data_IF_122356765972
#
_entry.id   IF_122356765972
#
_cell.length_a   1.000
_cell.length_b   1.000
_cell.length_c   1.000
_cell.angle_alpha   90.00
_cell.angle_beta   90.00
_cell.angle_gamma   90.00
#
_symmetry.space_group_name_H-M   'P 1'
#
loop_
_entity.id
_entity.type
_entity.pdbx_description
1 polymer ?
#
# COMPACT_ATOMS: atom_id res chain seq x y z
N UNK A 1 3.91 25.35 11.00
CA UNK A 1 3.19 25.58 10.25
C UNK A 1 2.16 24.70 10.46
N UNK A 2 1.30 25.40 9.62
CA UNK A 2 0.03 24.82 9.51
C UNK A 2 -0.41 23.82 8.70
N UNK A 3 -0.85 22.62 8.58
CA UNK A 3 -1.04 21.78 7.43
C UNK A 3 -2.71 20.83 7.35
N UNK A 4 -2.71 20.82 6.29
CA UNK A 4 -4.06 20.19 6.47
C UNK A 4 -4.07 18.55 5.43
N UNK A 5 -5.01 17.83 5.57
CA UNK A 5 -5.06 16.87 4.82
C UNK A 5 -6.57 16.97 4.78
N UNK A 6 -7.39 16.50 3.84
CA UNK A 6 -8.63 16.42 3.20
C UNK A 6 -9.11 15.06 3.97
N UNK A 7 -10.45 14.99 3.69
CA UNK A 7 -11.20 13.73 4.06
C UNK A 7 -11.11 12.35 3.14
N UNK A 8 -10.53 13.15 1.81
CA UNK A 8 -10.80 12.32 0.77
C UNK A 8 -10.57 10.53 1.31
N UNK A 9 -9.06 9.87 1.46
CA UNK A 9 -9.00 8.39 1.13
C UNK A 9 -9.17 8.08 2.72
N UNK A 10 -9.76 8.90 3.70
CA UNK A 10 -10.27 8.35 4.78
C UNK A 10 -11.68 8.22 4.84
N UNK A 11 -12.31 8.86 4.09
CA UNK A 11 -14.03 8.13 3.49
C UNK A 11 -14.11 7.11 2.43
N UNK A 12 -13.13 6.76 1.86
CA UNK A 12 -12.87 5.41 0.98
C UNK A 12 -12.38 4.56 2.02
N UNK A 13 -11.58 4.51 2.19
CA UNK A 13 -10.56 3.29 2.96
C UNK A 13 -10.60 3.16 4.50
N UNK A 14 -11.59 1.93 4.85
CA UNK A 14 -11.45 1.29 6.05
C UNK A 14 -9.76 1.24 6.45
N UNK A 15 -8.75 0.46 6.00
CA UNK A 15 -7.94 0.15 5.72
C UNK A 15 -7.46 0.22 4.54
N UNK A 16 -6.15 0.58 4.65
CA UNK A 16 -4.99 0.85 2.96
C UNK A 16 -4.02 1.18 2.83
N UNK A 17 -3.11 1.31 2.31
CA UNK A 17 -1.81 1.91 1.63
C UNK A 17 -1.98 3.34 2.34
N UNK A 18 -2.78 4.09 1.09
CA UNK A 18 -2.90 5.54 1.29
C UNK A 18 -3.60 6.31 2.53
N UNK A 19 -4.34 5.76 2.99
CA UNK A 19 -4.96 5.62 4.29
C UNK A 19 -4.02 5.42 5.51
N UNK A 20 -3.08 4.56 5.56
CA UNK A 20 -1.95 4.40 6.70
C UNK A 20 -0.72 5.53 6.36
N UNK A 21 -0.39 5.94 5.02
CA UNK A 21 0.38 6.62 4.59
C UNK A 21 0.05 7.85 5.26
N UNK A 22 -1.01 8.44 5.33
CA UNK A 22 -1.54 9.42 5.67
C UNK A 22 -1.52 9.73 6.92
N UNK A 23 -1.97 9.06 7.60
CA UNK A 23 -2.14 8.67 9.34
C UNK A 23 -1.25 8.65 9.74
N UNK A 24 0.35 8.22 9.55
CA UNK A 24 1.23 7.87 9.66
C UNK A 24 2.08 9.22 9.61
N UNK A 25 1.80 10.32 8.71
CA UNK A 25 2.55 11.23 8.08
C UNK A 25 1.72 12.42 9.24
N UNK A 26 0.81 12.67 9.57
CA UNK A 26 -0.34 13.07 10.57
C UNK A 26 0.13 12.55 11.87
N UNK A 27 0.57 11.62 12.19
CA UNK A 27 1.01 11.27 13.71
C UNK A 27 2.26 11.84 14.14
N UNK A 28 3.76 11.60 12.58
CA UNK A 28 5.12 12.26 12.70
C UNK A 28 5.01 13.49 12.77
N UNK A 29 4.50 14.28 12.69
CA UNK A 29 4.14 16.16 12.15
C UNK A 29 3.88 16.48 13.57
N UNK A 30 2.99 16.34 13.88
CA UNK A 30 2.39 16.37 14.96
C UNK A 30 3.23 16.15 16.63
N UNK A 31 3.76 15.07 16.22
CA UNK A 31 4.65 14.65 17.29
C UNK A 31 5.89 15.54 17.38
N UNK A 32 6.28 16.02 15.99
CA UNK A 32 7.50 17.08 16.42
C UNK A 32 7.01 18.32 16.32
N UNK A 33 5.87 18.34 16.51
CA UNK A 33 5.42 20.12 16.84
C UNK A 33 5.11 21.16 15.77
N UNK A 34 4.11 20.58 14.45
CA UNK A 34 3.88 21.17 13.35
C UNK A 34 2.40 21.07 14.01
N UNK A 35 1.92 21.72 13.48
CA UNK A 35 0.21 22.15 13.16
C UNK A 35 -0.74 21.33 12.07
N UNK A 36 -0.22 20.09 12.39
CA UNK A 36 -1.06 19.18 11.10
C UNK A 36 -2.51 18.83 11.51
N UNK A 37 -3.77 18.94 10.97
CA UNK A 37 -4.91 18.60 10.85
C UNK A 37 -5.34 17.43 9.86
N UNK A 38 -6.18 16.89 10.25
CA UNK A 38 -7.47 16.09 9.13
C UNK A 38 -8.41 16.70 9.56
N UNK A 39 -9.19 16.73 8.17
CA UNK A 39 -10.46 17.48 8.05
C UNK A 39 -11.58 16.45 7.11
N UNK A 40 -11.60 15.65 8.10
CA UNK A 40 -12.50 14.03 7.51
C UNK A 40 -14.09 14.64 8.39
N UNK A 41 -15.27 15.21 7.89
CA UNK A 41 -16.30 15.59 8.77
C UNK A 41 -16.77 14.12 9.15
N UNK A 42 -16.79 13.37 7.91
CA UNK A 42 -17.62 11.60 8.56
C UNK A 42 -16.03 11.26 7.49
N UNK A 43 -16.41 9.76 8.47
CA UNK A 43 -14.91 9.30 7.99
C UNK A 43 -15.21 7.51 8.40
N UNK A 44 -14.45 6.65 7.24
CA UNK A 44 -14.84 4.67 7.86
C UNK A 44 -13.70 4.63 8.27
N UNK A 45 -12.06 5.48 8.55
CA UNK A 45 -11.01 4.96 8.45
C UNK A 45 -11.11 4.51 9.90
N UNK A 46 -9.78 3.04 10.18
CA UNK A 46 -9.84 2.57 11.29
C UNK A 46 -8.39 3.54 11.82
N UNK A 47 -7.54 3.70 11.40
CA UNK A 47 -6.38 3.90 11.70
C UNK A 47 -6.52 5.87 12.57
N UNK A 48 -7.79 6.47 12.29
CA UNK A 48 -8.12 7.86 12.69
C UNK A 48 -8.74 7.48 14.26
N UNK A 49 -9.77 5.76 14.64
CA UNK A 49 -9.71 5.72 15.76
C UNK A 49 -8.74 5.80 16.74
N UNK A 50 -7.43 5.34 16.24
CA UNK A 50 -6.11 5.05 17.40
C UNK A 50 -5.18 6.20 17.31
N UNK A 51 -5.80 7.11 16.82
CA UNK A 51 -4.58 8.38 16.81
C UNK A 51 -4.18 9.10 18.16
N UNK A 52 -3.16 9.32 18.51
CA UNK A 52 -2.51 10.12 19.73
C UNK A 52 -3.36 11.57 19.53
N UNK A 53 -3.38 12.58 18.63
CA UNK A 53 -3.93 13.71 18.20
C UNK A 53 -5.02 13.46 17.69
N UNK A 54 -6.41 12.97 18.36
CA UNK A 54 -7.83 13.19 18.20
C UNK A 54 -8.08 14.92 17.88
N UNK A 55 -7.70 15.28 19.01
CA UNK A 55 -7.93 16.98 18.64
C UNK A 55 -7.71 17.54 17.82
N UNK A 56 -6.80 16.81 16.90
CA UNK A 56 -6.29 17.80 15.59
C UNK A 56 -6.97 17.03 14.38
N UNK A 57 -8.40 16.25 14.54
CA UNK A 57 -9.03 15.84 13.87
C UNK A 57 -10.40 16.16 13.83
N UNK A 58 -10.84 16.78 12.60
CA UNK A 58 -12.13 17.19 12.45
C UNK A 58 -13.00 16.46 11.75
N UNK A 59 -13.76 15.54 12.81
CA UNK A 59 -14.61 14.70 12.21
C UNK A 59 -15.25 13.77 13.32
N UNK A 60 -15.70 13.08 12.45
CA UNK A 60 -16.49 11.63 13.12
C UNK A 60 -16.43 10.11 12.43
N UNK A 61 -16.14 9.15 13.03
CA UNK A 61 -16.05 8.05 12.30
C UNK A 61 -17.52 7.15 12.41
N UNK A 62 -17.73 6.79 11.03
CA UNK A 62 -19.56 6.52 11.01
C UNK A 62 -19.28 4.67 10.15
N UNK A 63 -20.31 4.33 10.61
CA UNK A 63 -20.32 2.64 9.81
C UNK A 63 -21.38 3.47 8.20
N UNK A 64 -20.55 3.11 7.30
CA UNK A 64 -21.49 3.94 5.79
C UNK A 64 -22.58 3.03 5.63
N UNK A 65 -23.91 3.74 5.63
CA UNK A 65 -25.10 2.89 5.05
C UNK A 65 -25.19 3.05 3.55
N UNK A 66 -25.09 1.64 2.71
CA UNK A 66 -24.87 1.32 1.16
C UNK A 66 -25.43 2.69 0.80
N UNK A 67 -26.81 3.20 0.82
CA UNK A 67 -27.79 3.83 0.13
C UNK A 67 -27.42 5.92 0.19
N UNK A 68 -26.27 6.27 0.96
CA UNK A 68 -25.85 7.46 1.17
C UNK A 68 -24.71 7.48 0.97
N UNK A 69 -23.91 7.04 0.15
CA UNK A 69 -22.47 7.05 0.19
C UNK A 69 -22.45 8.57 -0.37
N UNK A 70 -23.60 9.19 -1.99
CA UNK A 70 -23.45 10.59 -2.61
C UNK A 70 -23.91 11.66 -1.32
N UNK A 71 -24.12 11.24 -0.43
CA UNK A 71 -25.05 12.35 0.52
C UNK A 71 -23.74 12.52 1.60
N UNK A 72 -22.56 11.48 2.17
CA UNK A 72 -21.98 11.90 3.00
C UNK A 72 -20.50 12.41 1.96
N UNK A 73 -20.55 12.01 0.80
CA UNK A 73 -19.81 12.57 0.54
C UNK A 73 -20.03 14.57 -0.23
N UNK A 74 -21.03 14.42 -0.49
CA UNK A 74 -21.72 15.97 -0.12
C UNK A 74 -21.38 16.62 0.74
N UNK A 75 -21.84 16.08 2.46
CA UNK A 75 -21.63 16.63 3.34
C UNK A 75 -19.79 16.86 3.62
N UNK A 76 -19.38 15.65 3.44
CA UNK A 76 -17.88 15.76 3.72
C UNK A 76 -17.21 17.18 3.12
N UNK A 77 -17.49 17.73 1.30
CA UNK A 77 -17.51 18.05 0.63
C UNK A 77 -17.46 19.67 1.07
N UNK A 78 -18.54 20.11 1.63
CA UNK A 78 -19.13 21.36 2.03
C UNK A 78 -18.27 21.50 3.66
N UNK A 79 -18.29 21.11 3.98
CA UNK A 79 -17.95 21.02 5.78
C UNK A 79 -16.58 21.50 5.73
N UNK A 80 -15.97 20.18 4.78
CA UNK A 80 -14.47 20.36 5.15
C UNK A 80 -14.18 22.05 4.22
N UNK A 81 -14.87 22.15 3.34
CA UNK A 81 -14.27 23.85 2.47
C UNK A 81 -14.87 24.71 3.83
N UNK A 82 -15.28 24.89 4.73
CA UNK A 82 -15.46 25.56 5.69
C UNK A 82 -14.81 25.59 6.92
N UNK A 83 -14.52 24.46 7.16
CA UNK A 83 -13.26 24.19 8.10
C UNK A 83 -11.83 24.19 7.44
N UNK A 84 -11.90 24.11 6.34
CA UNK A 84 -10.06 24.53 5.99
C UNK A 84 -10.11 25.94 5.99
N UNK A 85 -11.37 26.61 5.32
CA UNK A 85 -11.65 27.93 5.40
C UNK A 85 -10.96 28.67 6.46
N UNK A 86 -11.84 28.03 7.75
CA UNK A 86 -11.44 29.04 9.06
C UNK A 86 -9.99 28.82 9.87
N UNK A 87 -9.76 27.28 9.36
CA UNK A 87 -8.57 27.03 9.91
C UNK A 87 -7.19 27.60 9.00
N UNK A 88 -7.56 28.11 8.41
CA UNK A 88 -6.71 29.06 7.06
C UNK A 88 -5.00 28.46 7.26
N UNK A 89 -5.27 26.89 6.44
CA UNK A 89 -3.99 26.45 6.95
C UNK A 89 -2.52 27.24 5.65
N UNK A 90 -1.09 26.90 6.22
CA UNK A 90 -0.06 27.03 5.35
C UNK A 90 -0.25 26.61 3.66
N UNK A 91 -0.71 25.04 3.83
CA UNK A 91 -0.47 23.96 2.83
C UNK A 91 -2.06 22.92 3.26
N UNK A 92 -2.08 22.86 2.03
CA UNK A 92 -3.13 21.71 1.78
C UNK A 92 -2.56 20.47 1.26
N UNK A 93 -2.54 19.31 2.19
CA UNK A 93 -2.36 18.18 1.31
C UNK A 93 -2.98 17.25 1.00
N UNK A 94 -3.69 17.57 -0.12
CA UNK A 94 -4.74 16.46 -0.87
C UNK A 94 -4.45 14.97 -0.54
N UNK A 95 -5.24 13.79 0.01
CA UNK A 95 -5.18 13.15 0.42
C UNK A 95 -5.23 11.99 -0.92
N UNK A 96 -6.17 12.27 -1.89
CA UNK A 96 -6.88 11.22 -3.29
C UNK A 96 -7.61 12.52 -3.97
N UNK A 97 -7.58 11.91 -5.55
CA UNK A 97 -7.81 13.06 -6.02
C UNK A 97 -9.51 13.45 -5.99
N UNK A 98 -9.42 14.50 -5.58
CA UNK A 98 -11.14 15.34 -5.42
C UNK A 98 -10.95 16.78 -6.07
N UNK A 99 -12.48 16.97 -7.06
CA UNK A 99 -11.96 18.12 -7.50
C UNK A 99 -12.63 19.76 -6.95
N UNK A 100 -12.71 19.10 -5.61
CA UNK A 100 -13.73 20.37 -4.83
C UNK A 100 -12.39 21.27 -4.13
N UNK A 101 -11.12 20.82 -4.28
CA UNK A 101 -9.83 21.59 -3.99
C UNK A 101 -9.41 22.52 -4.94
N UNK A 102 -9.90 22.48 -6.22
CA UNK A 102 -9.26 22.86 -7.52
C UNK A 102 -9.20 24.07 -7.22
N UNK A 103 -10.15 24.86 -6.47
CA UNK A 103 -10.70 26.16 -6.12
C UNK A 103 -10.11 27.04 -4.97
N UNK A 104 -9.06 25.65 -4.06
CA UNK A 104 -8.62 26.35 -2.91
C UNK A 104 -7.24 27.36 -3.61
N UNK A 105 -7.41 28.28 -2.56
CA UNK A 105 -5.90 29.69 -3.28
C UNK A 105 -4.78 29.41 -2.07
N UNK A 106 -4.55 28.28 -1.07
CA UNK A 106 -3.53 27.48 -0.84
C UNK A 106 -2.78 26.90 -1.11
N UNK A 107 -1.69 26.52 -1.28
CA UNK A 107 -0.49 25.61 -1.96
C UNK A 107 -0.94 24.34 -1.81
N UNK A 108 -1.79 23.89 -2.58
CA UNK A 108 -1.79 22.38 -3.04
C UNK A 108 -0.60 21.74 -2.98
N UNK A 109 -0.34 20.51 -1.93
CA UNK A 109 0.18 19.54 -2.41
C UNK A 109 -0.47 18.11 -3.07
N UNK A 110 0.15 17.16 -4.00
CA UNK A 110 -0.43 15.93 -4.27
C UNK A 110 0.16 14.62 -4.06
N UNK A 111 -0.35 13.90 -2.91
CA UNK A 111 0.65 12.57 -3.22
C UNK A 111 -0.14 11.57 -4.73
N UNK A 112 1.13 11.01 -5.25
CA UNK A 112 0.37 9.88 -6.25
C UNK A 112 0.94 8.60 -6.21
N UNK A 113 0.38 7.88 -5.57
CA UNK A 113 0.45 6.42 -5.10
C UNK A 113 0.52 5.58 -6.02
N UNK A 114 -0.11 5.21 -7.59
CA UNK A 114 0.42 4.73 -8.57
C UNK A 114 -0.32 5.03 -9.50
N UNK A 115 0.13 4.89 -10.86
CA UNK A 115 -0.43 5.15 -12.31
C UNK A 115 -1.15 3.92 -12.74
N UNK A 116 -1.69 2.55 -11.85
CA UNK A 116 -2.29 1.53 -11.90
C UNK A 116 -3.88 1.71 -12.99
N UNK A 117 -4.42 2.89 -12.71
CA UNK A 117 -5.75 3.14 -13.43
C UNK A 117 -5.42 3.51 -14.89
N UNK A 118 -4.11 4.18 -15.01
CA UNK A 118 -3.81 4.28 -16.21
C UNK A 118 -3.07 3.32 -17.18
N UNK A 119 -2.21 2.46 -16.60
CA UNK A 119 -1.83 1.40 -17.47
C UNK A 119 -2.77 -0.06 -17.64
N UNK A 120 -3.61 0.09 -16.71
CA UNK A 120 -4.46 -1.31 -16.78
C UNK A 120 -5.74 -0.96 -17.27
N UNK A 121 -6.06 0.26 -18.17
CA UNK A 121 -7.41 1.04 -17.86
C UNK A 121 -8.31 0.25 -18.61
N UNK A 122 -8.02 -0.64 -19.44
CA UNK A 122 -9.10 -1.76 -19.97
C UNK A 122 -9.47 -2.35 -19.39
N UNK A 123 -8.46 -2.99 -18.17
CA UNK A 123 -8.58 -4.10 -17.15
C UNK A 123 -10.29 -3.54 -16.47
N UNK A 124 -9.34 -2.30 -15.92
CA UNK A 124 -10.48 -1.49 -15.39
C UNK A 124 -11.85 -0.67 -15.84
N UNK A 125 -12.14 -1.15 -16.96
CA UNK A 125 -13.00 0.04 -17.53
C UNK A 125 -13.20 2.04 -16.98
N UNK A 126 -12.07 2.14 -16.66
CA UNK A 126 -11.88 3.40 -15.60
C UNK A 126 -11.83 4.86 -17.49
N UNK A 127 -11.98 4.45 -18.53
CA UNK A 127 -12.28 5.74 -19.25
C UNK A 127 -12.47 7.18 -19.13
N UNK A 128 -13.54 6.76 -17.65
CA UNK A 128 -14.07 8.21 -16.96
C UNK A 128 -13.38 8.77 -15.94
N UNK A 129 -12.35 7.88 -15.60
CA UNK A 129 -12.12 7.74 -13.84
C UNK A 129 -10.88 8.77 -13.91
N UNK A 130 -9.98 8.96 -15.34
CA UNK A 130 -8.67 9.81 -15.63
C UNK A 130 -9.02 11.33 -15.21
N UNK A 131 -10.37 11.81 -15.17
CA UNK A 131 -10.74 13.33 -14.87
C UNK A 131 -9.75 14.06 -14.02
N UNK A 132 -11.02 13.49 -13.16
CA UNK A 132 -10.33 13.54 -11.52
C UNK A 132 -8.89 13.97 -11.48
N UNK A 133 -8.40 13.05 -11.55
CA UNK A 133 -6.99 12.64 -11.11
C UNK A 133 -6.21 13.37 -11.86
N UNK A 134 -6.22 13.92 -13.28
CA UNK A 134 -5.90 14.86 -13.94
C UNK A 134 -6.13 16.24 -13.57
N UNK A 135 -7.32 16.87 -13.97
CA UNK A 135 -7.49 18.29 -12.92
C UNK A 135 -6.48 18.07 -11.76
N UNK A 136 -6.23 17.25 -10.37
CA UNK A 136 -5.60 17.14 -9.58
C UNK A 136 -4.42 17.94 -9.52
N UNK A 137 -3.57 16.86 -10.95
CA UNK A 137 -2.10 16.73 -10.80
C UNK A 137 -1.92 18.10 -11.70
N UNK A 138 -2.72 18.53 -12.60
CA UNK A 138 -2.64 20.01 -13.12
C UNK A 138 -2.81 21.02 -12.16
N UNK A 139 -3.87 20.74 -10.93
CA UNK A 139 -3.59 21.79 -9.90
C UNK A 139 -2.87 21.90 -9.23
N UNK A 140 -2.32 20.94 -8.58
CA UNK A 140 -1.27 20.91 -7.77
C UNK A 140 0.15 21.73 -8.21
N UNK A 141 0.57 22.20 -6.48
CA UNK A 141 1.64 23.38 -7.09
C UNK A 141 2.99 22.53 -6.82
N UNK A 142 2.53 21.09 -6.04
CA UNK A 142 3.57 20.22 -5.95
C UNK A 142 3.31 18.84 -6.22
N UNK A 143 4.13 18.27 -6.54
CA UNK A 143 3.56 16.89 -6.50
C UNK A 143 4.15 15.45 -5.67
N UNK A 144 4.41 14.85 -4.98
CA UNK A 144 5.03 13.76 -4.35
C UNK A 144 4.57 12.45 -4.65
N UNK A 145 5.86 12.12 -5.59
CA UNK A 145 5.71 10.33 -5.89
C UNK A 145 6.54 9.35 -5.39
N UNK A 146 5.47 8.10 -4.84
CA UNK A 146 6.10 7.73 -3.78
C UNK A 146 7.36 6.70 -4.38
N UNK A 147 7.96 6.89 -4.92
CA UNK A 147 8.78 5.54 -6.13
C UNK A 147 9.64 6.87 -7.09
N UNK A 148 10.74 6.46 -7.71
CA UNK A 148 11.01 7.11 -8.78
C UNK A 148 10.19 6.15 -10.12
N UNK A 149 9.71 5.14 -9.93
CA UNK A 149 8.79 4.46 -10.79
C UNK A 149 7.49 5.22 -11.09
N UNK A 150 6.86 5.76 -10.50
CA UNK A 150 6.11 6.44 -10.25
C UNK A 150 5.99 7.50 -10.88
N UNK A 151 7.42 8.57 -10.55
CA UNK A 151 7.75 9.53 -10.82
C UNK A 151 8.00 9.32 -12.65
N UNK A 152 8.44 8.25 -13.16
CA UNK A 152 8.09 8.36 -14.66
C UNK A 152 7.38 8.49 -15.16
N UNK A 153 6.40 7.39 -14.97
CA UNK A 153 5.02 7.25 -15.15
C UNK A 153 4.14 8.34 -15.23
N UNK A 154 4.24 8.97 -14.01
CA UNK A 154 3.38 10.46 -14.27
C UNK A 154 4.07 10.96 -14.76
N UNK A 155 5.28 11.20 -15.28
CA UNK A 155 5.98 12.32 -16.58
C UNK A 155 5.41 11.75 -17.84
N UNK A 156 5.69 10.95 -18.31
CA UNK A 156 5.05 9.43 -19.30
C UNK A 156 3.33 10.05 -19.71
N UNK A 157 2.88 9.85 -18.26
CA UNK A 157 1.22 9.64 -18.53
C UNK A 157 0.81 11.51 -18.97
N UNK A 158 1.72 11.85 -17.85
CA UNK A 158 0.64 13.29 -17.63
C UNK A 158 1.46 14.57 -18.74
N UNK A 159 2.08 14.06 -18.68
CA UNK A 159 3.54 15.31 -19.09
C UNK A 159 3.83 16.60 -17.87
N UNK A 160 3.75 15.89 -16.81
CA UNK A 160 4.15 16.95 -15.71
C UNK A 160 5.07 17.37 -15.41
N UNK A 161 5.93 18.98 -15.37
CA UNK A 161 7.03 19.24 -15.29
C UNK A 161 8.10 18.60 -14.14
N UNK A 162 8.98 18.03 -14.22
CA UNK A 162 10.13 17.21 -13.47
C UNK A 162 10.04 18.07 -12.23
N UNK A 163 10.53 19.46 -11.97
CA UNK A 163 10.62 20.48 -11.37
C UNK A 163 9.08 20.25 -9.98
N UNK A 164 8.06 20.00 -10.53
CA UNK A 164 7.28 19.82 -9.33
C UNK A 164 7.44 18.65 -8.92
N UNK A 165 8.01 17.55 -8.84
CA UNK A 165 7.66 16.23 -8.43
C UNK A 165 9.08 16.14 -7.80
N UNK A 166 8.61 16.04 -6.47
CA UNK A 166 9.62 14.94 -5.63
C UNK A 166 9.31 13.90 -5.37
N UNK A 167 10.50 12.91 -5.81
CA UNK A 167 10.45 11.26 -4.98
C UNK A 167 10.26 10.97 -3.11
N UNK A 168 9.40 10.58 -2.21
CA UNK A 168 9.49 10.16 -1.13
C UNK A 168 8.71 9.23 -0.95
N UNK A 169 9.96 8.37 -0.54
CA UNK A 169 9.53 6.79 0.11
C UNK A 169 8.41 6.31 1.06
N UNK A 170 8.16 6.06 1.11
CA UNK A 170 6.76 5.40 2.55
C UNK A 170 8.39 4.69 3.71
N UNK A 171 7.67 4.49 4.45
CA UNK A 171 8.13 3.75 6.15
C UNK A 171 7.62 2.97 5.91
N UNK A 172 8.24 1.60 6.66
CA UNK A 172 7.56 1.08 8.02
C UNK A 172 7.84 1.21 9.52
N UNK A 173 6.81 0.54 9.98
CA UNK A 173 6.87 0.51 11.64
C UNK A 173 7.88 -0.18 11.89
N UNK A 174 8.29 0.17 13.16
CA UNK A 174 9.80 -0.66 13.87
C UNK A 174 8.90 -1.66 14.57
N UNK A 175 8.11 -1.76 14.79
CA UNK A 175 8.04 -2.30 16.19
C UNK A 175 6.39 -3.27 16.14
N UNK A 176 6.66 -4.29 15.73
CA UNK A 176 4.79 -4.96 15.64
C UNK A 176 5.46 -6.71 15.92
N UNK A 177 5.51 -7.03 17.31
CA UNK A 177 5.67 -8.36 17.70
C UNK A 177 4.34 -8.79 17.77
N UNK A 178 3.73 -10.01 17.09
CA UNK A 178 2.41 -10.08 16.85
C UNK A 178 1.90 -10.87 18.46
N UNK A 179 0.93 -9.74 18.96
CA UNK A 179 0.34 -10.53 20.40
C UNK A 179 -0.46 -11.43 20.33
N UNK A 180 -0.49 -12.47 21.21
CA UNK A 180 -1.65 -13.37 20.68
C UNK A 180 -2.11 -14.39 20.20
N UNK A 181 -1.28 -14.53 18.84
CA UNK A 181 -1.89 -15.22 17.69
C UNK A 181 -1.32 -16.70 17.79
N UNK A 182 -2.17 -17.43 17.53
CA UNK A 182 -1.25 -18.98 17.58
C UNK A 182 -2.14 -20.03 16.25
N UNK A 183 -2.22 -19.67 14.98
CA UNK A 183 -2.61 -20.19 13.80
C UNK A 183 -1.86 -21.44 13.72
N UNK A 184 -2.31 -22.33 14.27
CA UNK A 184 -2.29 -24.01 13.89
C UNK A 184 -1.83 -24.58 12.25
N UNK A 185 -0.59 -24.24 11.90
CA UNK A 185 -0.51 -24.69 10.27
C UNK A 185 -0.15 -26.04 10.74
N UNK A 186 -0.21 -27.14 10.46
CA UNK A 186 -0.08 -28.77 9.89
C UNK A 186 1.45 -28.39 9.12
N UNK A 187 1.58 -27.24 7.88
CA UNK A 187 2.41 -27.51 7.65
C UNK A 187 3.28 -26.01 7.30
N UNK A 188 4.60 -25.79 7.04
CA UNK A 188 4.64 -24.70 6.69
C UNK A 188 4.33 -23.88 5.43
N UNK A 189 4.44 -22.32 5.26
CA UNK A 189 3.45 -21.94 4.15
C UNK A 189 4.07 -20.85 3.30
N UNK A 190 3.44 -20.89 2.29
CA UNK A 190 3.89 -19.19 2.07
C UNK A 190 2.93 -18.30 1.94
N UNK A 191 3.55 -16.99 1.86
CA UNK A 191 1.94 -15.87 1.95
C UNK A 191 2.41 -15.13 1.14
N UNK A 192 0.79 -14.50 0.49
CA UNK A 192 0.27 -13.71 -0.31
C UNK A 192 -0.54 -12.82 0.28
N UNK A 193 -0.19 -11.60 0.29
CA UNK A 193 -0.92 -10.57 0.32
C UNK A 193 -1.43 -9.81 -0.20
N UNK A 194 -2.74 -9.30 -0.09
CA UNK A 194 -3.38 -8.48 -1.34
C UNK A 194 -4.53 -8.87 -1.67
N UNK A 195 -5.15 -7.76 -2.81
CA UNK A 195 -6.13 -8.42 -3.62
C UNK A 195 -5.62 -9.40 -4.58
N UNK A 196 -5.97 -10.68 -5.56
CA UNK A 196 -5.56 -11.30 -5.94
C UNK A 196 -5.98 -11.06 -7.51
N UNK A 197 -6.40 -10.02 -7.54
CA UNK A 197 -6.71 -9.86 -9.22
C UNK A 197 -6.03 -9.31 -10.23
N UNK A 198 -5.76 -9.94 -11.54
CA UNK A 198 -5.09 -9.33 -12.44
C UNK A 198 -3.52 -8.80 -12.26
N UNK A 199 -3.07 -7.17 -12.14
CA UNK A 199 -2.06 -6.92 -12.15
C UNK A 199 -1.33 -7.98 -10.86
N UNK A 200 -1.69 -7.99 -10.12
CA UNK A 200 -1.36 -8.86 -8.52
C UNK A 200 -0.82 -10.20 -9.00
N UNK A 201 -1.15 -10.43 -10.34
CA UNK A 201 -0.66 -11.70 -10.74
C UNK A 201 -0.50 -13.36 -10.08
N UNK A 202 -2.08 -13.28 -9.59
CA UNK A 202 -1.63 -14.51 -8.47
C UNK A 202 -2.14 -15.96 -9.24
N UNK A 203 -2.10 -15.49 -9.94
CA UNK A 203 -2.52 -16.96 -10.75
C UNK A 203 -0.90 -17.50 -11.40
N UNK A 204 0.04 -16.74 -11.54
CA UNK A 204 1.54 -17.43 -11.82
C UNK A 204 2.24 -17.83 -10.49
N UNK A 205 1.58 -17.21 -9.40
CA UNK A 205 1.93 -18.00 -8.53
C UNK A 205 1.41 -19.16 -7.89
N UNK A 206 0.11 -19.46 -8.39
CA UNK A 206 -0.64 -20.99 -8.43
C UNK A 206 -0.02 -21.91 -9.14
N UNK A 207 0.31 -21.44 -10.27
CA UNK A 207 1.09 -22.29 -11.38
C UNK A 207 2.80 -22.65 -11.08
N UNK A 208 3.15 -21.62 -10.51
CA UNK A 208 4.76 -22.20 -9.91
C UNK A 208 4.43 -22.58 -8.79
N UNK A 209 3.67 -22.83 -7.78
CA UNK A 209 3.50 -24.06 -6.64
C UNK A 209 3.42 -25.35 -6.90
N UNK A 210 2.39 -25.02 -8.14
CA UNK A 210 2.10 -26.43 -8.64
C UNK A 210 3.53 -27.46 -10.00
N UNK A 211 4.60 -26.39 -10.29
CA UNK A 211 5.27 -27.15 -10.93
C UNK A 211 6.00 -28.50 -9.97
N UNK A 212 6.78 -27.73 -8.65
CA UNK A 212 7.64 -29.13 -7.21
C UNK A 212 6.49 -29.54 -6.54
N UNK A 213 6.37 -30.68 -7.12
CA UNK A 213 5.50 -31.99 -6.09
C UNK A 213 6.06 -31.71 -4.87
N UNK A 214 7.30 -31.37 -4.58
CA UNK A 214 7.62 -31.32 -3.16
C UNK A 214 7.13 -29.98 -2.60
N UNK A 215 6.96 -29.30 -3.59
CA UNK A 215 6.67 -27.92 -2.74
C UNK A 215 5.17 -27.80 -2.31
N UNK A 216 4.49 -28.27 -3.08
CA UNK A 216 3.11 -28.22 -3.04
C UNK A 216 2.46 -29.52 -1.96
N UNK A 217 3.55 -30.61 -1.91
CA UNK A 217 3.20 -31.48 -1.09
C UNK A 217 3.72 -30.96 0.92
N UNK A 218 4.80 -30.30 0.73
CA UNK A 218 5.33 -30.01 1.82
C UNK A 218 4.55 -28.80 2.60
N UNK A 219 4.04 -27.78 1.64
CA UNK A 219 3.96 -26.55 2.35
C UNK A 219 2.76 -26.35 1.72
N UNK A 220 1.84 -25.01 2.04
CA UNK A 220 0.52 -24.63 2.18
C UNK A 220 0.85 -23.03 1.81
N UNK A 221 -0.60 -23.03 1.01
CA UNK A 221 -0.35 -21.17 1.03
C UNK A 221 -1.53 -20.52 1.63
N UNK A 222 -1.17 -19.79 2.25
CA UNK A 222 -1.97 -18.38 2.44
C UNK A 222 -1.77 -17.23 2.25
N UNK A 223 -3.25 -17.06 2.14
CA UNK A 223 -3.44 -15.65 1.51
C UNK A 223 -3.99 -14.91 2.62
N UNK A 224 -3.54 -13.03 2.32
CA UNK A 224 -4.09 -12.15 3.47
C UNK A 224 -4.71 -10.78 2.73
N UNK A 225 -6.35 -10.99 3.11
CA UNK A 225 -6.41 -9.98 2.40
C UNK A 225 -7.36 -10.05 1.26
N UNK A 226 -8.02 -9.14 -0.14
CA UNK A 226 -9.00 -9.62 -1.23
C UNK A 226 -9.91 -10.48 -1.32
N UNK A 227 -10.36 -10.38 -0.09
CA UNK A 227 -11.69 -10.99 0.31
C UNK A 227 -11.81 -12.72 -0.22
N UNK A 228 -12.67 -13.19 0.46
CA UNK A 228 -12.71 -14.72 0.07
C UNK A 228 -12.67 -15.04 -1.25
N UNK A 229 -11.87 -16.49 -1.28
CA UNK A 229 -12.33 -16.80 -3.03
C UNK A 229 -12.87 -16.66 -3.69
N UNK A 230 -13.55 -16.73 -5.09
CA UNK A 230 -14.07 -16.37 -5.91
C UNK A 230 -14.37 -18.00 -6.93
N UNK A 231 -15.21 -17.65 -7.58
CA UNK A 231 -15.88 -19.20 -8.39
C UNK A 231 -14.75 -19.47 -9.36
N UNK A 232 -14.32 -18.12 -9.65
CA UNK A 232 -12.80 -18.21 -10.87
C UNK A 232 -11.50 -18.66 -10.16
N UNK A 233 -11.98 -18.45 -8.87
CA UNK A 233 -10.04 -18.92 -8.10
C UNK A 233 -10.38 -20.51 -7.71
N UNK A 234 -11.64 -20.79 -7.62
CA UNK A 234 -11.66 -22.53 -7.04
C UNK A 234 -12.08 -23.61 -8.50
N UNK A 235 -12.54 -22.64 -9.92
CA UNK A 235 -11.99 -23.49 -10.78
C UNK A 235 -10.23 -23.54 -11.36
N UNK A 236 -9.60 -22.54 -11.11
CA UNK A 236 -8.75 -22.45 -11.02
C UNK A 236 -7.45 -23.75 -9.95
N UNK A 237 -8.01 -23.59 -9.31
CA UNK A 237 -7.48 -24.72 -7.91
C UNK A 237 -7.84 -26.01 -8.46
N UNK A 238 -8.79 -26.52 -8.97
CA UNK A 238 -9.17 -27.34 -9.15
C UNK A 238 -8.40 -28.19 -10.71
N UNK A 239 -8.22 -26.75 -11.43
CA UNK A 239 -7.50 -27.21 -13.10
C UNK A 239 -5.76 -27.45 -12.31
N UNK A 240 -6.04 -26.93 -11.01
CA UNK A 240 -3.92 -27.12 -11.08
C UNK A 240 -3.67 -28.18 -9.66
N UNK A 241 -4.79 -28.95 -9.51
CA UNK A 241 -5.12 -29.92 -8.44
C UNK A 241 -4.61 -29.65 -7.34
N UNK A 242 -5.09 -28.15 -6.86
CA UNK A 242 -4.47 -27.70 -5.57
C UNK A 242 -5.65 -28.31 -4.47
N UNK A 243 -5.83 -28.65 -3.41
CA UNK A 243 -6.70 -29.58 -2.61
C UNK A 243 -6.86 -28.18 -1.64
N UNK A 244 -8.44 -28.04 -1.04
CA UNK A 244 -8.70 -26.74 -0.22
C UNK A 244 -8.12 -26.54 1.20
N UNK A 245 -7.85 -28.09 1.24
CA UNK A 245 -6.52 -27.95 2.83
C UNK A 245 -5.27 -27.41 2.71
N UNK A 246 -5.10 -27.06 1.34
CA UNK A 246 -3.68 -26.44 1.30
C UNK A 246 -3.77 -24.86 0.87
N UNK A 247 -4.99 -24.51 0.56
CA UNK A 247 -4.98 -22.86 0.18
C UNK A 247 -5.77 -22.66 1.77
N UNK A 248 -5.57 -21.38 2.15
CA UNK A 248 -6.30 -21.00 3.20
C UNK A 248 -6.56 -19.12 2.68
N UNK A 249 -7.47 -18.64 3.29
CA UNK A 249 -7.73 -16.98 3.10
C UNK A 249 -8.39 -16.78 4.08
N UNK A 250 -7.47 -15.59 4.73
CA UNK A 250 -7.94 -14.72 6.08
C UNK A 250 -8.26 -13.18 5.99
N UNK A 251 -8.58 -12.82 6.62
CA UNK A 251 -8.71 -10.99 6.75
C UNK A 251 -8.72 -11.18 8.06
N UNK A 252 -7.90 -10.36 8.78
CA UNK A 252 -7.66 -9.75 9.59
C UNK A 252 -7.04 -8.03 10.22
N UNK A 253 -6.73 -8.12 11.14
CA UNK A 253 -6.03 -6.87 11.46
C UNK A 253 -4.70 -6.68 11.25
N UNK A 254 -3.71 -5.48 11.53
CA UNK A 254 -2.33 -6.04 11.22
C UNK A 254 -1.65 -6.90 12.13
N UNK A 255 -1.86 -7.25 13.47
CA UNK A 255 -1.44 -7.94 14.29
C UNK A 255 -1.43 -9.80 13.37
N UNK A 256 -2.96 -9.90 13.14
CA UNK A 256 -2.94 -11.41 12.14
C UNK A 256 -1.78 -11.04 11.15
N UNK A 257 -1.68 -9.63 10.18
CA UNK A 257 -0.61 -10.10 9.66
C UNK A 257 0.75 -10.26 9.63
N UNK A 258 1.15 -8.97 10.88
CA UNK A 258 2.14 -9.55 11.46
C UNK A 258 2.63 -11.01 11.82
N UNK A 259 1.99 -11.43 12.85
CA UNK A 259 1.91 -12.92 12.91
C UNK A 259 2.36 -14.11 11.42
N UNK A 260 1.64 -13.86 10.55
CA UNK A 260 1.88 -14.48 8.99
C UNK A 260 3.21 -14.24 8.65
N UNK A 261 3.52 -12.83 8.67
CA UNK A 261 5.20 -12.45 8.12
C UNK A 261 5.55 -13.05 8.96
N UNK A 262 6.18 -13.07 10.25
CA UNK A 262 6.77 -13.87 11.08
C UNK A 262 6.92 -15.39 10.96
N UNK A 263 5.64 -15.73 10.41
CA UNK A 263 6.00 -17.81 10.61
C UNK A 263 5.79 -17.88 9.14
N UNK A 264 5.60 -16.86 8.02
CA UNK A 264 5.83 -17.28 6.85
C UNK A 264 7.13 -17.83 6.30
N UNK A 265 7.32 -19.15 5.01
CA UNK A 265 8.34 -19.24 4.79
C UNK A 265 9.23 -18.37 3.94
N UNK A 266 8.02 -18.03 3.12
CA UNK A 266 8.69 -16.50 2.23
C UNK A 266 7.36 -15.74 2.04
N UNK A 267 7.21 -14.39 1.83
CA UNK A 267 6.01 -13.63 1.39
C UNK A 267 6.56 -13.80 -0.73
N UNK A 268 5.35 -13.85 -1.35
CA UNK A 268 5.68 -14.09 -2.16
C UNK A 268 4.34 -13.00 -2.98
N UNK A 269 5.11 -12.08 -3.65
CA UNK A 269 4.63 -10.84 -3.83
C UNK A 269 4.95 -10.78 -6.09
N UNK A 270 4.18 -11.13 -6.66
CA UNK A 270 3.98 -11.30 -7.80
C UNK A 270 3.65 -10.75 -8.94
N UNK A 271 3.51 -9.33 -8.15
CA UNK A 271 2.89 -8.68 -8.86
C UNK A 271 3.35 -7.58 -9.97
N UNK A 272 2.83 -7.44 -11.60
CA UNK A 272 3.21 -6.99 -12.76
C UNK A 272 4.05 -5.84 -12.41
N UNK A 273 3.42 -4.78 -11.54
CA UNK A 273 3.23 -3.24 -11.23
C UNK A 273 2.18 -3.16 -9.95
N UNK A 274 3.25 -2.15 -9.31
CA UNK A 274 3.28 -1.60 -7.83
C UNK A 274 4.16 0.11 -7.84
N UNK A 275 2.68 1.03 -7.25
CA UNK A 275 3.09 2.02 -6.86
C UNK A 275 4.48 2.00 -6.12
N UNK A 276 4.18 1.23 -5.13
CA UNK A 276 5.81 0.85 -3.88
C UNK A 276 6.17 -0.14 -3.38
N UNK A 277 5.01 -1.02 -3.36
CA UNK A 277 5.67 -2.68 -2.54
C UNK A 277 5.42 -2.14 -0.97
N UNK A 278 4.76 -1.23 -0.27
CA UNK A 278 4.82 -2.03 1.16
C UNK A 278 4.64 -3.61 1.73
N UNK A 279 4.44 -4.39 0.87
CA UNK A 279 4.02 -5.36 1.11
C UNK A 279 5.23 -6.04 1.57
N UNK A 280 6.44 -5.90 0.60
CA UNK A 280 8.10 -6.18 0.50
C UNK A 280 8.50 -5.87 1.63
N UNK A 281 8.23 -4.32 2.04
CA UNK A 281 9.04 -3.69 3.26
C UNK A 281 8.28 -3.67 4.28
N UNK A 282 7.11 -4.12 4.63
CA UNK A 282 6.94 -5.03 6.01
C UNK A 282 7.31 -6.14 6.30
N UNK A 283 7.79 -7.17 5.16
CA UNK A 283 7.58 -8.48 5.37
C UNK A 283 9.45 -8.52 5.06
N UNK A 284 10.30 -7.97 5.06
CA UNK A 284 11.54 -7.64 5.37
C UNK A 284 11.88 -6.69 6.61
N UNK A 285 11.10 -5.99 7.19
CA UNK A 285 11.22 -5.83 8.61
C UNK A 285 10.71 -6.43 9.33
N UNK A 286 10.39 -7.59 9.12
CA UNK A 286 9.23 -8.43 9.69
C UNK A 286 10.14 -9.52 9.85
N UNK A 287 11.44 -10.12 9.25
CA UNK A 287 12.51 -11.14 8.66
C UNK A 287 11.66 -12.01 7.92
N UNK A 288 10.76 -11.95 7.46
CA UNK A 288 10.34 -12.81 6.28
C UNK A 288 11.01 -12.36 5.00
N UNK A 289 11.10 -13.71 4.77
CA UNK A 289 11.78 -13.95 3.18
C UNK A 289 10.97 -13.32 2.11
N UNK A 290 11.17 -12.99 1.29
CA UNK A 290 10.79 -12.13 -0.25
C UNK A 290 11.35 -12.60 -1.49
N UNK A 291 9.79 -13.24 -2.00
CA UNK A 291 10.86 -13.59 -3.49
C UNK A 291 9.23 -12.54 -4.56
N UNK A 292 9.77 -11.87 -5.10
CA UNK A 292 8.75 -10.92 -5.64
C UNK A 292 9.39 -10.41 -7.26
N UNK A 293 8.42 -9.81 -7.67
CA UNK A 293 8.62 -9.38 -9.18
C UNK A 293 9.73 -8.86 -9.64
N UNK A 294 10.32 -8.46 -10.67
CA UNK A 294 11.82 -7.32 -10.97
C UNK A 294 11.37 -6.14 -11.98
N UNK A 295 9.98 -5.78 -11.18
CA UNK A 295 9.39 -4.88 -12.44
C UNK A 295 8.98 -3.59 -11.42
N UNK A 296 8.37 -2.98 -11.86
CA UNK A 296 7.95 -1.14 -11.57
C UNK A 296 9.20 -0.77 -9.87
N UNK A 297 8.38 -0.19 -9.31
CA UNK A 297 8.98 0.22 -8.01
C UNK A 297 9.63 -0.65 -6.82
N UNK A 298 9.44 -1.70 -7.32
CA UNK A 298 9.74 -3.01 -6.47
C UNK A 298 11.32 -3.57 -6.52
N UNK A 299 12.01 -3.33 -7.68
CA UNK A 299 13.71 -3.20 -6.82
C UNK A 299 14.27 -1.76 -6.34
N UNK A 300 13.23 -1.10 -6.21
CA UNK A 300 13.52 0.47 -5.44
C UNK A 300 13.77 0.28 -4.07
N UNK A 301 12.77 -0.70 -3.68
CA UNK A 301 12.31 -1.32 -2.49
C UNK A 301 13.04 -1.99 -1.78
N UNK A 302 13.85 -3.65 -2.28
CA UNK A 302 14.09 -5.03 -2.04
C UNK A 302 15.65 -4.35 -2.31
N UNK A 303 16.37 -3.74 -3.55
CA UNK A 303 17.58 -3.63 -4.01
C UNK A 303 18.03 -4.90 -4.39
N UNK A 304 18.68 -5.48 -3.61
CA UNK A 304 19.49 -6.91 -3.83
C UNK A 304 19.08 -7.39 -2.27
N UNK A 305 18.20 -7.35 -1.97
CA UNK A 305 18.20 -8.05 -0.65
C UNK A 305 16.50 -9.15 -0.89
N UNK A 306 16.29 -9.25 -1.78
CA UNK A 306 15.36 -10.45 -2.11
C UNK A 306 15.49 -11.12 -3.28
N UNK A 307 14.75 -12.66 -3.38
CA UNK A 307 14.90 -13.10 -4.47
C UNK A 307 14.00 -12.75 -6.17
N UNK A 308 14.24 -12.65 -6.56
CA UNK A 308 13.54 -11.87 -7.51
C UNK A 308 13.22 -12.09 -9.46
N UNK A 309 12.14 -12.18 -9.86
CA UNK A 309 11.58 -12.98 -10.74
C UNK A 309 10.83 -12.14 -11.57
N UNK A 310 11.32 -12.98 -13.23
CA UNK A 310 10.29 -12.04 -14.59
C UNK A 310 8.78 -12.43 -13.93
N UNK A 311 8.12 -11.33 -13.87
CA UNK A 311 6.57 -11.95 -13.70
C UNK A 311 5.74 -12.73 -14.48
N UNK A 312 6.42 -12.89 -15.80
CA UNK A 312 5.97 -13.89 -16.74
C UNK A 312 6.39 -15.14 -16.63
N UNK A 313 7.70 -15.13 -15.80
CA UNK A 313 8.38 -16.55 -15.42
C UNK A 313 8.17 -17.57 -14.34
N UNK A 314 7.21 -18.37 -14.60
CA UNK A 314 6.43 -19.11 -13.46
C UNK A 314 7.44 -20.16 -13.37
N UNK A 315 8.46 -20.48 -14.23
CA UNK A 315 9.71 -21.35 -13.90
C UNK A 315 11.05 -21.30 -13.00
N UNK A 316 11.23 -19.64 -13.06
CA UNK A 316 11.72 -19.20 -12.14
C UNK A 316 11.75 -18.57 -10.36
N UNK A 317 10.18 -18.43 -10.82
CA UNK A 317 9.29 -18.20 -9.34
C UNK A 317 9.55 -19.74 -8.97
N UNK A 318 9.11 -20.55 -9.45
CA UNK A 318 9.46 -22.55 -8.46
C UNK A 318 10.25 -22.59 -8.31
N UNK A 319 11.70 -22.75 -9.02
CA UNK A 319 13.05 -22.97 -8.93
C UNK A 319 13.78 -21.41 -7.27
N UNK A 320 13.05 -20.34 -7.07
CA UNK A 320 13.00 -19.54 -6.26
C UNK A 320 11.89 -20.36 -4.89
N UNK A 321 10.92 -20.84 -4.93
CA UNK A 321 9.89 -21.41 -3.84
C UNK A 321 11.39 -22.51 -3.33
N UNK A 322 11.85 -23.12 -4.20
CA UNK A 322 12.65 -24.57 -3.71
C UNK A 322 13.67 -24.15 -3.44
N UNK A 323 14.65 -23.36 -3.64
CA UNK A 323 15.51 -22.41 -3.22
C UNK A 323 15.87 -21.95 -1.63
N UNK A 324 14.61 -21.33 -1.25
CA UNK A 324 14.27 -21.08 -0.16
C UNK A 324 13.84 -21.75 1.02
N UNK A 325 13.18 -22.64 0.47
CA UNK A 325 12.64 -24.17 1.46
C UNK A 325 13.77 -25.24 1.41
N UNK A 326 14.76 -25.28 0.45
CA UNK A 326 15.59 -26.22 0.99
C UNK A 326 17.19 -26.10 1.39
N UNK A 327 17.43 -24.40 1.31
CA UNK A 327 18.42 -24.01 2.01
C UNK A 327 18.47 -22.80 3.11
N UNK A 328 18.45 -23.30 4.06
CA UNK A 328 18.36 -22.60 5.41
C UNK A 328 19.20 -21.87 5.34
N UNK A 329 20.55 -22.02 5.44
CA UNK A 329 21.96 -20.75 5.79
C UNK A 329 21.48 -19.86 4.22
N UNK A 330 20.80 -19.92 3.32
CA UNK A 330 20.83 -19.24 1.96
C UNK A 330 19.12 -18.13 2.63
N UNK A 331 18.67 -19.02 3.02
CA UNK A 331 17.18 -18.22 3.81
C UNK A 331 17.79 -17.01 4.93
N UNK A 332 18.69 -17.66 5.91
CA UNK A 332 18.79 -16.95 6.75
C UNK A 332 19.63 -15.61 6.39
N UNK A 333 20.53 -15.95 5.62
CA UNK A 333 21.35 -15.02 4.89
C UNK A 333 20.46 -13.75 4.22
N UNK A 334 19.69 -13.87 3.23
CA UNK A 334 18.93 -13.20 2.68
C UNK A 334 17.99 -12.10 3.84
N UNK A 335 17.38 -13.10 4.75
CA UNK A 335 16.85 -12.42 6.04
C UNK A 335 17.46 -11.08 6.41
N UNK A 336 18.62 -11.47 6.83
CA UNK A 336 20.02 -10.59 7.33
C UNK A 336 20.01 -9.20 6.33
N UNK A 337 20.06 -9.60 4.98
CA UNK A 337 20.15 -8.49 3.87
C UNK A 337 19.03 -7.74 4.23
N UNK A 338 17.95 -8.41 3.97
CA UNK A 338 16.64 -7.67 3.92
C UNK A 338 16.14 -7.05 5.09
N UNK A 339 16.45 -7.42 6.08
CA UNK A 339 16.29 -6.57 7.15
C UNK A 339 17.09 -5.08 7.52
N UNK A 340 18.03 -5.57 7.20
CA UNK A 340 19.37 -4.02 7.15
C UNK A 340 18.81 -3.71 6.17
N UNK A 341 18.31 -3.61 4.93
CA UNK A 341 17.85 -2.90 4.20
C UNK A 341 17.04 -1.98 4.67
N UNK A 342 15.79 -2.66 5.08
CA UNK A 342 14.37 -2.03 5.73
C UNK A 342 14.66 -1.03 7.03
N UNK A 343 15.43 -0.66 7.36
CA UNK A 343 15.59 0.25 8.28
C UNK A 343 16.21 1.22 7.55
N UNK A 344 16.43 1.29 6.11
CA UNK A 344 16.21 2.76 5.40
C UNK A 344 15.11 3.20 5.34
N UNK A 345 14.08 2.85 5.35
CA UNK A 345 12.76 3.02 4.78
C UNK A 345 11.98 3.39 6.41
N UNK A 346 12.16 4.64 6.83
CA UNK A 346 11.38 5.06 8.47
C UNK A 346 10.30 6.17 7.63
N UNK A 347 9.20 5.93 8.61
CA UNK A 347 8.34 7.55 8.47
C UNK A 347 8.87 8.52 9.24
N UNK A 348 9.45 8.67 9.82
CA UNK A 348 10.05 9.62 10.06
C UNK A 348 11.35 10.27 9.26
N UNK A 349 11.76 9.47 8.25
CA UNK A 349 12.70 10.15 6.99
C UNK A 349 11.04 10.78 5.76
N UNK A 350 10.29 9.75 5.30
CA UNK A 350 9.39 9.96 4.79
C UNK A 350 8.45 11.84 5.25
N UNK A 351 8.43 11.32 6.62
CA UNK A 351 7.59 13.11 6.93
C UNK A 351 8.65 14.30 7.14
N UNK A 352 10.30 13.97 7.49
CA UNK A 352 11.08 14.66 7.19
C UNK A 352 11.26 15.35 5.47
N UNK A 353 11.13 14.61 5.05
CA UNK A 353 11.46 14.48 3.68
C UNK A 353 10.17 15.77 2.80
N UNK A 354 8.81 14.91 3.23
CA UNK A 354 7.63 15.70 2.88
C UNK A 354 7.60 17.07 3.85
N UNK A 355 7.95 17.73 4.91
CA UNK A 355 7.75 18.69 5.60
C UNK A 355 9.43 19.84 4.95
N UNK A 356 10.02 19.20 4.37
CA UNK A 356 10.93 19.84 3.34
C UNK A 356 10.19 20.68 2.22
N UNK A 357 9.22 19.61 1.42
CA UNK A 357 8.63 19.94 0.56
C UNK A 357 7.35 21.08 0.53
N UNK A 358 6.87 21.03 1.80
CA UNK A 358 5.95 21.94 2.37
C UNK A 358 6.90 23.51 2.60
N UNK A 359 7.82 23.24 3.47
CA UNK A 359 8.98 24.96 3.48
C UNK A 359 8.87 25.64 2.16
N UNK A 360 9.69 24.56 1.13
CA UNK A 360 9.56 25.71 -0.56
C UNK A 360 8.29 25.87 -0.88
N UNK A 361 7.07 25.96 -0.61
CA UNK A 361 6.27 26.77 -1.17
C UNK A 361 5.02 27.42 -0.18
N UNK A 362 5.82 27.86 1.00
CA UNK A 362 5.92 28.85 2.01
C UNK A 362 6.86 29.64 1.97
#
# INVERSE_FOLDING_TARGET
>A
MKIVFDYKIFFQQQFGGPSRYFSKLFEYLNKNKENAYIVSPIYTNDYLKYSNFKKNIYGKKISPKPFFGRFYKYLNKNISELIISKLNPDVVHTTYYDEYLIKQKKPIILTVHDIIHEIFHKDFGFEKNHRPKKKMIDRADHIICVSTSTKKDLMEYYNVDEKKISVIYHGVSTNEIAKNYSLKTEKPFFLYVGSRKRYKNFKIFLEAYCLDRSISKDFNLICFGGGSFLAEEYELFKTLNIDSTQISNFIGDDNLLTYLYQNAQALIYPSIYEGFGMPILEAMRLKCPVICSNTSSMPEVYGNSCLSFDPNSKTELAQHLSKISSNNDFRNKIIQVAHQRSKLFTWEKCAKETLKVYKTLI
#
